data_IF_731537273661
#
_entry.id   IF_731537273661
#
_cell.length_a   1.000
_cell.length_b   1.000
_cell.length_c   1.000
_cell.angle_alpha   90.00
_cell.angle_beta   90.00
_cell.angle_gamma   90.00
#
_symmetry.space_group_name_H-M   'P 1'
#
loop_
_entity.id
_entity.type
_entity.pdbx_description
1 polymer ?
#
# COMPACT_ATOMS: atom_id res chain seq x y z
N UNK A 1 -1.68 -1.69 -10.07
CA UNK A 1 -1.53 -1.78 -8.72
C UNK A 1 -2.56 -1.95 -7.72
N UNK A 2 -2.36 -2.71 -6.62
CA UNK A 2 -3.14 -3.16 -5.66
C UNK A 2 -3.62 -1.88 -5.34
N UNK A 3 -5.12 -2.22 -4.74
CA UNK A 3 -6.27 -1.02 -4.16
C UNK A 3 -5.24 -1.05 -2.43
N UNK A 4 -5.21 -0.28 -1.29
CA UNK A 4 -5.39 -0.25 0.14
C UNK A 4 -5.36 -1.56 0.49
N UNK A 5 -6.76 -2.15 0.24
CA UNK A 5 -7.02 -3.50 0.54
C UNK A 5 -6.12 -4.59 0.47
N UNK A 6 -5.29 -4.79 -1.15
CA UNK A 6 -4.44 -5.60 -1.07
C UNK A 6 -2.93 -5.22 -0.52
N UNK A 7 -2.55 -3.94 -0.52
CA UNK A 7 -1.51 -4.05 0.24
C UNK A 7 -1.23 -3.85 1.79
N UNK A 8 -2.32 -3.59 2.56
CA UNK A 8 -3.01 -4.28 3.85
C UNK A 8 -2.92 -5.25 3.85
N UNK A 9 -3.43 -6.18 3.19
CA UNK A 9 -3.51 -7.81 3.20
C UNK A 9 -1.83 -8.16 3.08
N UNK A 10 -1.02 -7.83 2.46
CA UNK A 10 0.20 -8.24 2.03
C UNK A 10 1.01 -7.65 3.31
N UNK A 11 1.04 -6.60 3.91
CA UNK A 11 1.23 -6.01 5.42
C UNK A 11 0.90 -7.36 6.25
N UNK A 12 -0.32 -7.31 6.59
CA UNK A 12 -0.54 -8.55 7.36
C UNK A 12 -0.36 -9.83 7.19
N UNK A 13 -0.38 -10.71 5.92
CA UNK A 13 0.47 -11.66 6.03
C UNK A 13 1.61 -11.87 5.91
N UNK A 14 2.31 -10.95 5.10
CA UNK A 14 3.84 -11.16 5.75
C UNK A 14 4.24 -11.04 7.17
N UNK A 15 3.31 -9.94 7.83
CA UNK A 15 4.06 -9.65 9.71
C UNK A 15 3.81 -11.18 10.65
N UNK A 16 2.44 -11.97 9.69
CA UNK A 16 2.04 -13.34 10.27
C UNK A 16 3.13 -14.31 9.73
N UNK A 17 3.94 -14.17 8.44
CA UNK A 17 4.83 -15.06 8.42
C UNK A 17 5.72 -15.26 9.11
N UNK A 18 6.81 -13.69 9.13
CA UNK A 18 7.55 -13.28 9.99
C UNK A 18 7.46 -13.51 11.45
N UNK A 19 5.97 -13.83 12.12
CA UNK A 19 5.59 -14.14 12.97
C UNK A 19 6.14 -15.30 13.53
N UNK A 20 5.60 -16.04 12.37
CA UNK A 20 5.74 -17.81 12.54
C UNK A 20 7.39 -18.40 12.37
N UNK A 21 8.15 -17.59 12.00
CA UNK A 21 9.41 -17.55 11.23
C UNK A 21 10.46 -17.20 12.43
N UNK A 22 10.10 -16.93 13.34
CA UNK A 22 10.10 -15.94 14.37
C UNK A 22 11.16 -15.08 14.51
N UNK A 23 11.10 -14.45 13.27
CA UNK A 23 12.10 -13.16 12.94
C UNK A 23 12.27 -12.05 13.91
N UNK A 24 13.18 -11.71 14.19
CA UNK A 24 13.92 -10.81 15.49
C UNK A 24 12.98 -9.16 14.81
N UNK A 25 11.97 -8.56 13.66
CA UNK A 25 11.38 -7.74 13.55
C UNK A 25 10.23 -8.04 13.90
N UNK A 26 9.40 -9.22 13.56
CA UNK A 26 8.07 -9.68 14.00
C UNK A 26 7.45 -9.11 15.11
N UNK A 27 8.04 -8.58 16.61
CA UNK A 27 7.60 -8.12 17.88
C UNK A 27 7.88 -6.23 17.02
N UNK A 28 8.77 -6.39 16.35
CA UNK A 28 8.91 -4.68 16.22
C UNK A 28 7.61 -4.36 15.28
N UNK A 29 7.03 -4.82 14.32
CA UNK A 29 6.20 -5.09 13.79
C UNK A 29 4.67 -4.54 14.43
N UNK A 30 4.44 -5.68 15.47
CA UNK A 30 3.31 -5.67 16.37
C UNK A 30 3.57 -4.32 17.39
N UNK A 31 4.50 -4.01 18.07
CA UNK A 31 4.85 -2.61 18.35
C UNK A 31 4.48 -1.50 17.83
N UNK A 32 4.95 -1.38 16.66
CA UNK A 32 4.27 -0.18 15.82
C UNK A 32 3.47 -0.20 14.89
N UNK A 33 2.40 -1.43 14.62
CA UNK A 33 1.74 -1.55 13.89
C UNK A 33 0.82 -0.39 12.77
N UNK A 34 0.64 1.00 13.02
CA UNK A 34 0.22 1.61 12.62
C UNK A 34 1.00 2.03 11.37
N UNK A 35 2.05 2.52 12.04
CA UNK A 35 3.43 2.81 11.12
C UNK A 35 3.94 1.61 10.44
N UNK A 36 3.46 0.55 10.62
CA UNK A 36 3.93 -0.45 9.52
C UNK A 36 3.04 -0.53 8.30
N UNK A 37 1.39 -0.33 8.94
CA UNK A 37 0.96 0.04 7.53
C UNK A 37 0.50 0.90 6.74
N UNK A 38 1.11 2.02 7.74
CA UNK A 38 0.98 3.41 7.08
C UNK A 38 2.22 2.99 5.99
N UNK A 39 3.46 2.58 6.34
CA UNK A 39 4.48 2.30 5.24
C UNK A 39 3.75 1.57 4.55
N UNK A 40 3.23 -0.01 4.64
CA UNK A 40 2.50 -0.24 3.77
C UNK A 40 1.18 0.00 2.41
N UNK A 41 1.02 1.13 2.71
CA UNK A 41 0.32 1.89 1.76
C UNK A 41 0.75 3.32 1.42
N UNK A 42 1.06 4.16 2.41
CA UNK A 42 1.31 5.34 1.98
C UNK A 42 2.91 5.34 1.65
N UNK A 43 3.99 5.08 2.04
CA UNK A 43 5.08 4.32 1.50
C UNK A 43 5.47 4.74 -0.05
N UNK A 44 4.49 4.10 -0.60
CA UNK A 44 4.44 3.78 -1.56
C UNK A 44 3.44 4.68 -2.69
N UNK A 45 2.37 4.92 -2.32
CA UNK A 45 0.89 5.50 -2.78
C UNK A 45 1.27 6.93 -2.49
N UNK A 46 1.25 7.55 -3.51
CA UNK A 46 2.02 9.14 -3.47
C UNK A 46 0.66 9.91 -4.45
N UNK A 47 -0.24 8.56 -5.00
CA UNK A 47 -1.25 9.18 -5.83
C UNK A 47 -2.89 9.38 -4.86
N UNK A 48 -2.80 9.17 -4.13
CA UNK A 48 -3.89 9.39 -3.02
C UNK A 48 -4.05 11.04 -2.75
N UNK A 49 -4.29 11.94 -3.84
CA UNK A 49 -4.29 13.36 -3.73
C UNK A 49 -5.49 13.62 -4.45
N UNK A 50 -6.62 14.62 -4.52
CA UNK A 50 -7.94 15.00 -5.10
C UNK A 50 -7.08 15.30 -6.40
N UNK A 51 -7.90 15.38 -7.26
CA UNK A 51 -7.67 15.94 -8.85
C UNK A 51 -8.51 17.11 -9.48
N UNK A 52 -10.05 17.04 -8.64
CA UNK A 52 -9.98 18.72 -8.40
C UNK A 52 -11.42 19.18 -7.41
N UNK A 53 -11.73 20.59 -7.13
CA UNK A 53 -12.68 20.40 -6.34
C UNK A 53 -13.92 21.28 -7.03
N UNK A 54 -14.89 20.68 -6.50
CA UNK A 54 -16.01 21.38 -7.00
C UNK A 54 -16.15 22.83 -6.68
N UNK A 55 -16.84 23.79 -8.05
CA UNK A 55 -16.60 25.29 -7.43
C UNK A 55 -17.99 25.36 -6.53
N UNK A 56 -18.98 24.93 -6.68
CA UNK A 56 -20.34 25.04 -5.71
C UNK A 56 -20.04 24.78 -4.36
N UNK A 57 -19.98 23.46 -4.12
CA UNK A 57 -19.21 22.99 -2.98
C UNK A 57 -18.02 23.46 -2.03
N UNK A 58 -16.99 23.08 -2.67
CA UNK A 58 -15.62 23.90 -2.35
C UNK A 58 -14.84 22.01 -1.92
N UNK A 59 -15.80 20.89 -2.03
CA UNK A 59 -15.18 19.84 -1.76
C UNK A 59 -14.66 19.31 -2.70
N UNK A 60 -13.21 18.56 -2.76
CA UNK A 60 -12.37 18.09 -3.22
C UNK A 60 -12.98 16.53 -3.08
N UNK A 61 -12.46 15.95 -4.86
CA UNK A 61 -13.02 14.49 -5.59
C UNK A 61 -11.98 14.44 -6.57
N UNK A 62 -12.24 13.25 -6.43
CA UNK A 62 -11.93 12.20 -7.80
C UNK A 62 -9.97 11.84 -7.13
N UNK A 63 -9.31 10.96 -7.63
CA UNK A 63 -8.06 10.81 -6.46
C UNK A 63 -7.28 9.70 -8.04
N UNK A 64 -6.33 9.57 -8.18
CA UNK A 64 -5.26 8.80 -8.56
C UNK A 64 -5.12 8.90 -10.38
N UNK A 65 -5.19 10.26 -10.53
CA UNK A 65 -4.66 10.72 -12.02
C UNK A 65 -5.79 10.81 -12.48
N UNK A 66 -7.36 10.14 -12.41
CA UNK A 66 -8.17 10.29 -13.33
C UNK A 66 -8.85 11.56 -13.46
N UNK A 67 -8.68 12.50 -14.18
CA UNK A 67 -9.34 13.15 -14.58
C UNK A 67 -10.85 13.48 -14.20
N UNK A 68 -11.29 14.40 -13.52
CA UNK A 68 -12.87 15.15 -13.43
C UNK A 68 -13.38 16.23 -14.17
N UNK A 69 -14.48 15.90 -14.82
CA UNK A 69 -14.91 16.68 -15.67
C UNK A 69 -15.78 17.54 -14.89
N UNK A 70 -16.63 16.96 -14.11
CA UNK A 70 -17.81 17.72 -13.38
C UNK A 70 -17.63 16.95 -11.48
N UNK A 71 -18.23 17.57 -10.76
CA UNK A 71 -18.54 17.15 -9.53
C UNK A 71 -19.44 15.60 -9.69
N UNK A 72 -18.95 14.67 -8.99
CA UNK A 72 -19.72 13.32 -8.62
C UNK A 72 -20.68 13.18 -8.00
N UNK A 73 -21.00 14.54 -7.26
CA UNK A 73 -21.81 14.70 -6.41
C UNK A 73 -22.88 15.75 -6.54
N UNK A 74 -22.90 16.93 -7.80
CA UNK A 74 -24.05 17.60 -7.69
C UNK A 74 -23.78 18.08 -9.55
N UNK A 75 -23.00 17.44 -10.56
CA UNK A 75 -23.09 17.22 -12.01
C UNK A 75 -21.99 19.03 -11.87
N UNK A 76 -22.17 19.79 -11.00
CA UNK A 76 -21.85 20.84 -11.65
C UNK A 76 -20.12 21.19 -11.79
N UNK A 77 -19.95 22.30 -12.17
CA UNK A 77 -18.48 22.67 -12.72
C UNK A 77 -16.92 21.94 -11.63
N UNK A 78 -15.78 21.92 -11.51
CA UNK A 78 -15.20 21.43 -10.97
C UNK A 78 -13.64 22.55 -11.38
N UNK A 79 -13.11 22.86 -10.69
CA UNK A 79 -11.24 22.99 -10.92
C UNK A 79 -10.14 22.27 -10.61
N UNK A 80 -8.99 22.57 -11.20
CA UNK A 80 -8.26 21.36 -11.06
C UNK A 80 -8.17 21.64 -9.61
N UNK A 81 -7.25 20.67 -8.74
CA UNK A 81 -6.61 20.91 -7.53
C UNK A 81 -5.77 21.41 -7.68
N UNK A 82 -4.67 21.85 -6.47
CA UNK A 82 -3.27 22.44 -7.02
C UNK A 82 -2.87 22.23 -5.78
N UNK A 83 -1.55 21.87 -5.14
CA UNK A 83 -0.79 21.93 -3.81
C UNK A 83 0.42 23.45 -4.09
N UNK A 84 -0.05 24.32 -3.30
CA UNK A 84 0.72 25.39 -3.33
C UNK A 84 1.79 25.29 -2.28
N UNK A 85 3.12 25.13 -2.40
CA UNK A 85 4.12 25.05 -1.79
C UNK A 85 5.33 25.97 -2.54
N UNK A 86 6.49 26.84 -1.62
CA UNK A 86 7.24 27.42 -1.57
C UNK A 86 7.00 28.80 -3.03
N UNK A 87 5.77 29.09 -3.10
CA UNK A 87 5.27 30.02 -4.25
C UNK A 87 4.92 29.65 -5.14
N UNK A 88 4.93 28.37 -5.64
CA UNK A 88 4.81 27.05 -7.02
C UNK A 88 3.44 26.51 -6.57
N UNK A 89 2.88 26.32 -7.61
CA UNK A 89 1.69 25.50 -7.52
C UNK A 89 2.23 24.24 -8.58
N UNK A 90 2.11 22.85 -7.77
CA UNK A 90 1.80 21.81 -7.91
C UNK A 90 0.37 20.75 -7.82
N UNK A 91 0.27 20.15 -9.21
CA UNK A 91 -0.76 19.70 -9.76
C UNK A 91 -0.65 18.09 -9.45
N UNK A 92 -1.22 17.17 -8.89
CA UNK A 92 -1.33 15.74 -8.66
C UNK A 92 0.30 15.21 -10.48
N UNK A 93 -0.16 15.59 -11.48
CA UNK A 93 0.37 15.18 -12.07
C UNK A 93 1.81 15.39 -11.65
N UNK A 94 2.33 16.67 -11.95
CA UNK A 94 3.86 16.91 -11.33
C UNK A 94 4.75 16.08 -10.18
N UNK A 95 3.28 15.76 -9.32
CA UNK A 95 3.77 15.50 -7.92
C UNK A 95 3.95 13.89 -8.33
N UNK A 96 3.54 13.35 -9.23
CA UNK A 96 3.10 11.87 -9.46
C UNK A 96 5.01 11.60 -10.09
N UNK A 97 4.93 12.68 -11.08
CA UNK A 97 6.40 12.52 -12.04
C UNK A 97 7.64 12.73 -11.55
N UNK A 98 7.33 13.51 -9.89
CA UNK A 98 8.61 14.04 -8.86
C UNK A 98 8.76 12.74 -8.14
N UNK A 99 8.03 11.94 -7.80
CA UNK A 99 7.96 10.91 -6.60
C UNK A 99 7.57 9.63 -7.03
N UNK A 100 6.51 9.16 -7.70
CA UNK A 100 5.45 8.10 -8.23
C UNK A 100 6.77 6.95 -8.24
N UNK A 101 7.86 7.18 -9.61
CA UNK A 101 8.59 6.06 -9.51
C UNK A 101 9.61 5.60 -8.38
N UNK A 102 10.27 6.96 -7.79
CA UNK A 102 10.97 6.90 -6.44
C UNK A 102 10.30 5.94 -5.66
N UNK A 103 9.32 6.29 -5.22
CA UNK A 103 8.30 5.71 -4.01
C UNK A 103 7.89 4.06 -4.08
N UNK A 104 7.97 3.83 -5.30
CA UNK A 104 7.97 2.58 -5.98
C UNK A 104 8.97 1.65 -6.20
N UNK A 105 10.69 2.62 -6.07
CA UNK A 105 11.94 2.15 -6.28
C UNK A 105 11.97 1.74 -7.69
N UNK A 106 10.98 2.01 -8.76
CA UNK A 106 10.59 1.84 -10.63
C UNK A 106 11.23 0.14 -10.65
N UNK A 107 11.31 -0.51 -9.79
CA UNK A 107 11.94 -1.89 -10.25
C UNK A 107 10.65 -2.65 -11.17
N UNK A 108 11.31 -2.54 -12.17
CA UNK A 108 10.43 -3.59 -13.19
C UNK A 108 8.78 -2.92 -13.92
N UNK A 109 8.83 -1.56 -13.90
CA UNK A 109 8.13 -0.83 -14.15
C UNK A 109 8.08 -0.52 -15.55
N UNK A 110 9.34 -0.78 -16.54
CA UNK A 110 9.28 -0.54 -18.30
C UNK A 110 8.57 -1.93 -18.84
N UNK A 111 7.85 -1.65 -20.21
CA UNK A 111 7.81 -2.74 -20.58
C UNK A 111 8.42 -4.22 -20.62
N UNK A 112 9.67 -3.51 -20.98
CA UNK A 112 10.87 -4.49 -21.26
C UNK A 112 11.56 -4.89 -19.63
N UNK A 113 11.01 -4.18 -18.53
CA UNK A 113 11.79 -4.83 -17.26
C UNK A 113 10.80 -5.57 -16.58
N UNK A 114 9.55 -6.35 -17.48
CA UNK A 114 9.00 -7.37 -16.65
C UNK A 114 9.11 -8.35 -16.08
N UNK A 115 10.34 -8.69 -16.12
CA UNK A 115 11.20 -9.68 -15.84
C UNK A 115 11.89 -9.45 -14.72
N UNK A 116 11.39 -9.44 -13.29
CA UNK A 116 11.87 -8.99 -12.10
C UNK A 116 13.23 -10.00 -11.34
N UNK A 117 13.88 -9.83 -11.46
CA UNK A 117 15.15 -10.92 -11.39
C UNK A 117 16.34 -9.95 -10.44
N UNK A 118 16.42 -8.93 -11.47
CA UNK A 118 17.54 -7.63 -10.94
C UNK A 118 17.15 -7.04 -9.40
N UNK A 119 15.59 -7.03 -9.53
CA UNK A 119 15.59 -6.00 -8.41
C UNK A 119 15.59 -6.81 -7.18
N UNK A 120 14.68 -8.18 -6.61
CA UNK A 120 15.26 -8.94 -5.78
C UNK A 120 16.40 -9.20 -5.12
N UNK A 121 17.67 -9.45 -6.12
CA UNK A 121 18.97 -9.33 -5.39
C UNK A 121 19.56 -8.26 -5.06
N UNK A 122 18.77 -6.78 -5.38
CA UNK A 122 19.36 -5.50 -4.53
C UNK A 122 18.32 -5.37 -3.42
N UNK A 123 16.99 -5.89 -3.66
CA UNK A 123 15.85 -4.71 -2.44
C UNK A 123 16.51 -5.03 -0.70
N UNK A 124 17.14 -6.23 -0.23
CA UNK A 124 17.05 -6.54 0.80
C UNK A 124 18.49 -5.72 1.33
N UNK A 125 19.78 -5.33 0.34
CA UNK A 125 20.84 -4.66 0.53
C UNK A 125 20.31 -3.21 0.63
N UNK A 126 19.43 -3.06 -0.39
CA UNK A 126 18.82 -1.29 -0.04
C UNK A 126 18.22 -1.27 1.06
N UNK A 127 17.10 -1.81 1.42
CA UNK A 127 16.39 -1.89 3.15
C UNK A 127 17.39 -2.27 4.28
N UNK A 128 18.51 -2.99 4.22
CA UNK A 128 19.57 -2.71 5.50
C UNK A 128 20.35 -1.50 5.40
N UNK A 129 20.39 -0.89 4.11
CA UNK A 129 21.12 0.68 4.35
C UNK A 129 20.04 1.00 4.57
N UNK A 130 18.72 1.33 4.13
CA UNK A 130 17.80 2.47 4.58
C UNK A 130 17.39 2.02 5.84
N UNK A 131 17.56 0.86 6.86
CA UNK A 131 17.18 1.05 8.30
C UNK A 131 18.69 1.21 8.98
N UNK A 132 19.62 0.96 8.87
CA UNK A 132 21.15 1.54 9.58
C UNK A 132 21.09 3.16 9.69
N UNK A 133 20.91 3.74 8.11
CA UNK A 133 20.85 5.13 8.30
C UNK A 133 19.29 6.10 8.92
N UNK A 134 18.06 5.16 9.12
CA UNK A 134 17.28 5.37 9.86
C UNK A 134 17.56 5.39 11.13
N UNK A 135 18.17 4.33 11.98
CA UNK A 135 18.87 4.52 12.94
C UNK A 135 19.54 5.97 13.22
N UNK A 136 20.43 5.97 12.54
CA UNK A 136 21.11 7.26 12.74
C UNK A 136 20.57 8.87 12.38
N UNK A 137 19.59 8.74 11.95
CA UNK A 137 18.88 10.03 11.31
C UNK A 137 18.02 10.58 12.67
N UNK A 138 17.05 9.37 13.01
CA UNK A 138 15.90 9.38 13.47
C UNK A 138 16.06 8.86 14.95
N UNK A 139 17.32 8.62 15.58
CA UNK A 139 17.88 7.64 16.55
C UNK A 139 17.40 6.20 16.72
N UNK A 140 17.66 5.60 18.22
CA UNK A 140 16.95 4.15 18.51
C UNK A 140 15.57 4.22 17.78
N UNK A 141 14.58 4.64 17.86
CA UNK A 141 13.24 4.94 17.72
C UNK A 141 12.97 3.87 16.69
N UNK A 142 11.71 2.74 16.95
CA UNK A 142 11.37 1.58 16.16
C UNK A 142 10.54 1.81 15.55
N UNK A 143 9.86 2.89 15.12
CA UNK A 143 8.63 3.55 14.67
C UNK A 143 9.09 3.79 13.27
N UNK A 144 10.36 4.55 12.75
CA UNK A 144 10.90 4.63 11.18
C UNK A 144 11.29 3.13 10.94
N UNK A 145 11.89 2.11 11.72
CA UNK A 145 12.04 0.89 10.99
C UNK A 145 11.07 -0.02 10.88
N UNK A 146 9.40 -0.04 11.60
CA UNK A 146 8.44 -0.33 11.14
C UNK A 146 7.93 0.61 10.09
N UNK A 147 8.08 1.42 10.07
CA UNK A 147 7.47 2.09 8.80
C UNK A 147 8.21 1.62 7.09
N UNK A 148 9.69 1.21 7.24
CA UNK A 148 10.38 0.80 6.49
C UNK A 148 10.07 -0.40 6.11
N UNK A 149 9.92 -1.50 6.77
CA UNK A 149 9.20 -2.94 6.36
C UNK A 149 7.77 -2.64 6.09
N UNK A 150 7.18 -1.54 6.38
CA UNK A 150 5.89 -1.40 5.13
C UNK A 150 5.93 -1.32 4.05
N UNK A 151 6.77 -0.33 3.78
CA UNK A 151 7.10 0.16 2.62
C UNK A 151 7.58 -0.99 1.52
N UNK A 152 8.95 -1.93 2.12
CA UNK A 152 9.44 -2.97 2.07
C UNK A 152 8.11 -4.16 1.63
N UNK A 153 7.49 -4.47 2.24
CA UNK A 153 5.79 -5.20 2.10
C UNK A 153 5.20 -5.00 1.07
N UNK A 154 5.17 -3.29 0.89
CA UNK A 154 4.37 -2.77 -0.81
C UNK A 154 4.75 -3.25 -1.89
N UNK A 155 6.41 -2.46 -1.89
CA UNK A 155 7.52 -3.41 -3.01
C UNK A 155 7.43 -4.80 -3.40
N UNK A 156 7.52 -5.22 -2.56
CA UNK A 156 7.12 -6.85 -2.31
C UNK A 156 6.02 -7.51 -3.03
N UNK A 157 4.90 -6.93 -2.64
CA UNK A 157 3.70 -6.81 -2.87
C UNK A 157 3.63 -6.18 -4.15
N UNK A 158 3.58 -5.09 -4.48
CA UNK A 158 3.50 -4.91 -5.90
C UNK A 158 4.61 -5.51 -7.36
N UNK A 159 5.71 -5.58 -6.50
CA UNK A 159 6.54 -6.50 -7.84
C UNK A 159 5.87 -8.03 -8.08
N UNK A 160 5.15 -8.70 -6.90
CA UNK A 160 4.26 -10.08 -6.93
C UNK A 160 3.37 -10.04 -7.99
N UNK A 161 2.43 -8.96 -7.76
CA UNK A 161 0.80 -8.74 -8.49
C UNK A 161 1.74 -8.93 -9.52
N UNK A 162 2.61 -8.06 -10.34
CA UNK A 162 2.73 -7.31 -11.73
C UNK A 162 4.16 -8.67 -12.72
N UNK A 163 4.38 -9.33 -11.74
CA UNK A 163 5.40 -10.25 -12.30
C UNK A 163 4.68 -11.79 -12.46
N UNK A 164 4.97 -12.39 -13.80
CA UNK A 164 4.64 -13.90 -14.37
C UNK A 164 5.19 -14.74 -13.70
N UNK A 165 5.54 -14.53 -12.23
CA UNK A 165 5.84 -15.73 -11.24
C UNK A 165 5.23 -16.84 -11.30
N UNK A 166 5.66 -18.01 -11.98
CA UNK A 166 5.14 -19.61 -11.74
C UNK A 166 4.09 -19.43 -10.77
N UNK A 167 3.14 -20.11 -10.30
CA UNK A 167 2.15 -20.36 -9.50
C UNK A 167 1.20 -18.98 -8.76
N UNK A 168 1.66 -18.11 -9.28
CA UNK A 168 1.03 -16.88 -8.40
C UNK A 168 0.28 -16.21 -9.22
N UNK A 169 -1.29 -16.82 -9.03
CA UNK A 169 -2.55 -16.29 -10.35
C UNK A 169 -3.05 -14.95 -9.35
N UNK A 170 -2.40 -13.88 -9.36
CA UNK A 170 -3.35 -13.01 -9.48
C UNK A 170 -3.71 -12.23 -10.18
N UNK A 171 -3.89 -12.49 -11.58
CA UNK A 171 -4.44 -11.94 -12.60
C UNK A 171 -5.65 -12.90 -13.20
N UNK A 172 -6.94 -12.14 -12.07
CA UNK A 172 -8.41 -13.51 -12.42
C UNK A 172 -9.31 -13.23 -13.91
N UNK A 173 -8.74 -12.38 -14.17
CA UNK A 173 -10.00 -11.48 -15.62
C UNK A 173 -8.65 -11.37 -16.57
N UNK A 174 -8.60 -11.60 -17.40
CA UNK A 174 -7.87 -11.44 -19.25
C UNK A 174 -6.36 -11.43 -19.08
N UNK A 175 -5.45 -12.45 -18.13
CA UNK A 175 -4.48 -12.38 -17.84
C UNK A 175 -3.48 -11.10 -17.43
N UNK A 176 -4.36 -9.99 -17.51
CA UNK A 176 -3.72 -8.78 -16.94
C UNK A 176 -4.03 -8.02 -15.65
N UNK A 177 -3.00 -7.11 -15.47
CA UNK A 177 -3.62 -6.04 -14.52
C UNK A 177 -4.48 -5.02 -15.03
N UNK A 178 -5.70 -5.52 -15.16
CA UNK A 178 -6.54 -4.22 -15.73
C UNK A 178 -7.81 -3.80 -14.75
N UNK A 179 -8.40 -2.33 -15.18
CA UNK A 179 -9.46 -2.36 -14.08
C UNK A 179 -10.32 -2.60 -13.61
N UNK A 180 -10.72 -3.91 -14.73
CA UNK A 180 -11.61 -5.00 -14.04
C UNK A 180 -11.44 -6.04 -13.36
N UNK A 181 -9.82 -6.06 -13.31
CA UNK A 181 -9.51 -7.42 -12.24
C UNK A 181 -9.18 -7.00 -10.94
N UNK A 182 -8.40 -5.64 -10.64
CA UNK A 182 -8.73 -5.05 -9.75
C UNK A 182 -9.99 -5.11 -8.64
N UNK A 183 -11.53 -4.61 -8.93
CA UNK A 183 -12.49 -4.88 -8.17
C UNK A 183 -12.72 -6.15 -7.36
N UNK A 184 -12.35 -7.01 -8.56
CA UNK A 184 -12.46 -8.44 -8.04
C UNK A 184 -11.67 -9.02 -7.29
N UNK A 185 -10.23 -8.81 -7.32
CA UNK A 185 -9.08 -8.78 -6.24
C UNK A 185 -9.67 -7.87 -4.75
N UNK A 186 -10.05 -7.00 -4.94
CA UNK A 186 -10.23 -6.37 -4.01
C UNK A 186 -11.11 -6.96 -2.84
N UNK A 187 -12.56 -7.43 -3.31
CA UNK A 187 -13.70 -7.74 -3.16
C UNK A 187 -13.20 -9.22 -2.23
N UNK A 188 -12.82 -10.03 -3.20
CA UNK A 188 -12.17 -11.70 -2.61
C UNK A 188 -10.81 -11.26 -1.42
N UNK A 189 -10.07 -10.33 -1.65
CA UNK A 189 -9.11 -10.32 -0.41
C UNK A 189 -9.88 -9.46 0.76
N UNK A 190 -10.67 -8.21 0.54
CA UNK A 190 -11.54 -7.68 1.60
C UNK A 190 -12.21 -9.23 2.40
N UNK A 191 -13.28 -10.02 1.41
CA UNK A 191 -14.49 -10.16 2.31
C UNK A 191 -13.53 -12.03 2.95
N UNK A 192 -12.78 -12.25 1.56
CA UNK A 192 -12.60 -14.01 1.71
C UNK A 192 -11.10 -14.01 2.55
N UNK A 193 -10.16 -13.35 2.56
CA UNK A 193 -9.54 -13.19 3.16
C UNK A 193 -9.69 -12.47 4.55
N UNK A 194 -9.20 -11.40 4.26
CA UNK A 194 -9.58 -10.13 5.34
C UNK A 194 -10.33 -10.66 6.41
N UNK A 195 -12.05 -10.80 5.98
CA UNK A 195 -12.82 -10.85 7.29
C UNK A 195 -12.88 -12.26 7.23
N UNK A 196 -13.00 -13.63 6.63
CA UNK A 196 -13.01 -15.02 7.11
C UNK A 196 -11.94 -15.60 7.39
N UNK A 197 -10.85 -15.66 6.87
CA UNK A 197 -9.89 -16.28 7.13
C UNK A 197 -9.18 -15.29 8.26
N UNK A 198 -8.62 -13.91 7.90
CA UNK A 198 -7.77 -13.28 8.82
C UNK A 198 -8.40 -12.36 10.14
N UNK A 199 -10.10 -12.48 9.94
CA UNK A 199 -10.78 -11.70 10.78
C UNK A 199 -10.69 -10.06 11.31
N UNK A 200 -10.14 -9.62 10.03
CA UNK A 200 -9.85 -8.27 10.14
C UNK A 200 -11.26 -7.74 10.40
N UNK A 201 -10.96 -6.44 11.28
CA UNK A 201 -11.92 -5.21 10.84
C UNK A 201 -11.20 -4.29 10.45
N UNK A 202 -11.44 -3.98 8.94
CA UNK A 202 -11.11 -2.80 8.06
C UNK A 202 -11.43 -1.53 8.55
N UNK A 203 -12.21 -0.95 8.89
CA UNK A 203 -12.61 0.22 9.35
C UNK A 203 -11.26 0.61 10.23
N UNK A 204 -11.25 -0.31 11.55
CA UNK A 204 -10.27 0.00 12.80
C UNK A 204 -8.62 0.08 11.84
N UNK A 205 -8.68 -0.52 11.10
CA UNK A 205 -7.36 -1.43 10.50
C UNK A 205 -7.00 -0.24 9.81
N UNK A 206 -7.56 0.66 8.70
CA UNK A 206 -7.70 1.79 7.92
C UNK A 206 -7.56 2.45 8.75
N UNK A 207 -8.14 3.15 9.31
CA UNK A 207 -8.24 4.18 10.69
C UNK A 207 -6.78 3.95 11.36
N UNK A 208 -5.95 3.47 11.92
CA UNK A 208 -4.60 3.11 11.95
C UNK A 208 -3.78 3.39 11.15
N UNK A 209 -4.14 3.06 10.03
CA UNK A 209 -3.24 3.16 8.90
C UNK A 209 -3.07 4.74 9.08
N UNK A 210 -4.18 5.56 8.62
CA UNK A 210 -4.12 6.89 8.19
C UNK A 210 -4.46 7.71 9.40
N UNK A 211 -3.93 7.34 10.41
CA UNK A 211 -3.38 7.94 11.75
C UNK A 211 -2.01 8.33 11.89
N UNK A 212 -1.10 7.45 11.38
CA UNK A 212 0.42 7.36 11.66
C UNK A 212 1.24 8.26 10.75
N UNK A 213 1.76 9.47 11.97
CA UNK A 213 2.28 10.61 11.36
C UNK A 213 3.68 10.46 11.30
N UNK A 214 3.84 10.23 9.57
CA UNK A 214 5.07 9.14 8.61
C UNK A 214 6.07 10.19 7.84
N UNK A 215 5.26 11.50 7.64
CA UNK A 215 5.44 12.02 6.68
C UNK A 215 7.05 12.22 6.30
N UNK A 216 8.00 12.45 7.41
CA UNK A 216 9.20 12.61 7.63
C UNK A 216 10.11 11.55 7.24
N UNK A 217 9.55 10.26 7.27
CA UNK A 217 10.23 8.98 6.80
C UNK A 217 10.18 8.70 5.43
N UNK A 218 9.62 9.07 4.66
CA UNK A 218 9.45 8.88 3.06
C UNK A 218 10.87 9.55 2.40
N UNK A 219 11.17 10.83 2.22
CA UNK A 219 11.99 11.20 1.96
C UNK A 219 13.58 10.88 2.14
N UNK A 220 13.40 10.18 3.55
CA UNK A 220 14.96 9.40 4.12
C UNK A 220 14.93 8.11 2.88
N UNK A 221 13.51 7.48 2.80
CA UNK A 221 13.80 6.26 1.89
C UNK A 221 13.83 6.30 0.09
N UNK A 222 13.31 7.40 -0.07
CA UNK A 222 13.69 7.89 -1.69
C UNK A 222 15.63 8.02 -1.55
N UNK A 223 15.64 9.41 -1.04
CA UNK A 223 17.14 8.85 -0.86
C UNK A 223 18.20 8.08 -1.08
N UNK A 224 18.11 6.92 -0.10
CA UNK A 224 18.93 5.78 0.12
C UNK A 224 18.41 5.12 -0.91
N UNK A 225 17.71 5.77 -2.15
CA UNK A 225 16.95 4.31 -3.29
C UNK A 225 17.90 4.64 -4.50
N UNK A 226 18.11 6.28 -4.47
CA UNK A 226 18.94 6.78 -5.34
C UNK A 226 20.63 6.66 -5.22
N UNK A 227 21.32 7.09 -4.12
CA UNK A 227 22.31 6.63 -3.39
C UNK A 227 22.94 5.40 -4.26
N UNK A 228 22.21 3.80 -4.17
CA UNK A 228 22.43 2.78 -4.47
C UNK A 228 22.46 2.57 -5.95
N UNK A 229 22.35 3.79 -6.57
CA UNK A 229 22.65 3.22 -8.30
C UNK A 229 21.48 2.99 -9.07
N UNK A 230 20.73 2.58 -8.91
CA UNK A 230 19.47 1.43 -9.37
C UNK A 230 18.17 2.51 -10.18
N UNK A 231 18.22 3.57 -9.16
CA UNK A 231 17.51 4.69 -9.51
C UNK A 231 17.55 5.66 -10.67
N UNK A 232 19.11 5.74 -10.44
CA UNK A 232 19.46 6.52 -11.45
C UNK A 232 19.62 6.90 -13.28
N UNK A 233 19.60 5.36 -13.16
CA UNK A 233 19.07 4.79 -14.93
C UNK A 233 17.30 5.65 -15.18
N UNK A 234 16.94 6.00 -14.03
CA UNK A 234 15.63 6.50 -14.45
C UNK A 234 15.17 8.16 -13.96
N UNK A 235 16.32 8.50 -13.30
CA UNK A 235 16.04 9.95 -12.42
C UNK A 235 17.36 10.55 -12.10
N UNK A 236 18.48 10.24 -13.61
CA UNK A 236 19.71 10.80 -14.20
C UNK A 236 20.00 12.28 -13.22
N UNK A 237 19.26 13.21 -12.86
CA UNK A 237 19.22 14.26 -12.57
C UNK A 237 19.80 13.92 -10.51
N UNK A 238 19.38 13.07 -10.41
CA UNK A 238 19.34 12.48 -9.23
C UNK A 238 18.40 12.87 -7.82
N UNK A 239 18.42 12.84 -6.48
CA UNK A 239 17.53 13.09 -5.32
C UNK A 239 17.92 14.60 -5.68
N UNK A 240 17.45 15.62 -5.19
CA UNK A 240 17.30 16.99 -4.83
C UNK A 240 17.25 17.40 -3.50
N UNK A 241 17.93 18.05 -2.21
CA UNK A 241 17.89 18.08 -1.01
C UNK A 241 15.98 19.40 -1.34
N UNK A 242 15.98 19.73 -2.05
CA UNK A 242 14.55 20.84 -1.48
C UNK A 242 13.55 19.75 -2.03
N UNK A 243 13.55 19.07 -2.85
CA UNK A 243 12.45 18.00 -2.53
C UNK A 243 11.62 17.36 -1.33
N UNK A 244 12.66 17.05 -0.55
CA UNK A 244 12.32 16.54 1.02
C UNK A 244 11.13 17.37 1.31
N UNK A 245 11.67 18.86 1.80
CA UNK A 245 10.53 19.51 2.07
C UNK A 245 8.90 19.47 1.40
N UNK A 246 8.73 19.71 0.27
CA UNK A 246 7.64 19.39 -0.70
C UNK A 246 6.95 18.03 -0.60
N UNK A 247 7.99 17.02 -0.59
CA UNK A 247 7.43 15.83 -0.05
C UNK A 247 6.60 15.50 1.26
N UNK A 248 7.00 15.94 2.34
CA UNK A 248 6.41 16.24 3.27
C UNK A 248 5.12 16.74 3.55
N UNK A 249 5.35 18.02 2.59
CA UNK A 249 4.08 18.13 2.48
C UNK A 249 2.94 17.42 2.13
N UNK A 250 3.33 16.65 0.64
CA UNK A 250 2.48 15.96 -0.11
C UNK A 250 2.06 14.96 0.26
N UNK A 251 3.15 13.95 1.34
CA UNK A 251 2.45 13.10 2.59
C UNK A 251 1.46 13.09 3.18
N UNK A 252 1.57 14.42 3.92
CA UNK A 252 0.83 14.73 4.97
C UNK A 252 -1.05 14.80 4.06
N UNK A 253 -0.62 15.60 2.87
CA UNK A 253 -1.77 16.05 2.14
C UNK A 253 -2.62 14.69 1.67
N UNK A 254 -1.70 13.37 1.23
CA UNK A 254 -2.35 12.80 0.97
C UNK A 254 -2.42 11.54 1.66
N UNK A 255 -2.42 11.64 3.31
CA UNK A 255 -2.89 10.76 4.41
C UNK A 255 -3.59 11.47 4.83
N UNK A 256 -4.02 13.54 4.73
CA UNK A 256 -5.53 13.81 5.01
C UNK A 256 -6.26 13.48 3.62
N UNK A 257 -6.32 13.45 2.77
CA UNK A 257 -7.43 12.92 1.70
C UNK A 257 -7.70 11.71 1.99
N UNK A 258 -6.76 10.76 2.11
CA UNK A 258 -7.03 9.11 2.50
C UNK A 258 -7.82 8.96 3.67
N UNK A 259 -7.83 9.68 4.73
CA UNK A 259 -8.87 9.82 5.39
C UNK A 259 -10.66 10.07 5.41
N UNK A 260 -10.91 10.81 4.34
CA UNK A 260 -11.90 11.58 3.67
C UNK A 260 -12.23 10.03 2.78
N UNK A 261 -11.49 9.38 2.04
CA UNK A 261 -11.75 8.27 0.66
C UNK A 261 -12.40 6.77 1.61
N UNK A 262 -11.39 6.55 2.84
CA UNK A 262 -11.52 5.25 3.42
C UNK A 262 -12.80 5.19 3.77
N UNK A 263 -14.06 5.92 4.07
CA UNK A 263 -15.60 5.53 4.70
C UNK A 263 -16.12 4.79 2.66
N UNK A 264 -15.51 5.57 1.56
CA UNK A 264 -16.29 5.38 0.86
C UNK A 264 -16.31 4.17 -0.02
N UNK A 265 -15.18 3.79 0.23
CA UNK A 265 -13.94 2.99 -0.29
C UNK A 265 -14.67 1.39 0.53
N UNK A 266 -14.58 1.82 1.73
CA UNK A 266 -15.34 0.74 2.76
C UNK A 266 -16.85 0.80 2.64
N UNK A 267 -17.52 1.43 1.96
CA UNK A 267 -19.34 1.39 1.32
C UNK A 267 -19.06 0.74 0.27
N UNK A 268 -18.01 0.63 -0.68
CA UNK A 268 -18.07 0.25 -2.02
C UNK A 268 -18.33 -1.39 -1.94
N UNK A 269 -17.25 -1.72 -0.97
CA UNK A 269 -16.67 -3.02 -0.64
C UNK A 269 -17.49 -3.78 0.17
N UNK A 270 -18.82 -3.08 0.51
CA UNK A 270 -20.12 -3.91 1.61
C UNK A 270 -20.69 -4.85 0.77
N UNK A 271 -20.98 -6.39 0.73
CA UNK A 271 -21.91 -6.91 0.24
C UNK A 271 -23.17 -6.33 0.58
N UNK A 272 -24.25 -6.93 -0.56
CA UNK A 272 -25.60 -6.38 -0.40
C UNK A 272 -26.42 -7.45 -0.56
N UNK A 273 -27.30 -7.40 0.32
CA UNK A 273 -28.12 -8.67 0.51
C UNK A 273 -29.33 -8.43 -0.71
N UNK A 274 -29.36 -9.60 -1.48
CA UNK A 274 -30.24 -9.67 -3.17
C UNK A 274 -31.08 -10.90 -3.04
N UNK A 275 -31.72 -10.54 -3.77
CA UNK A 275 -33.07 -12.16 -3.57
C UNK A 275 -31.80 -13.51 -3.90
N UNK A 276 -31.12 -13.29 -4.89
CA UNK A 276 -29.89 -13.95 -5.22
C UNK A 276 -29.03 -14.98 -4.14
N UNK A 277 -29.22 -13.69 -2.74
CA UNK A 277 -28.15 -13.99 -1.81
C UNK A 277 -27.09 -12.33 -1.61
N UNK A 278 -25.69 -12.95 -1.64
CA UNK A 278 -24.96 -11.65 -1.16
C UNK A 278 -24.57 -11.50 -2.37
N UNK A 279 -23.94 -10.38 -2.95
CA UNK A 279 -23.68 -9.37 -4.09
C UNK A 279 -22.87 -8.41 -3.93
N UNK A 280 -22.10 -7.86 -4.97
CA UNK A 280 -21.44 -6.67 -4.78
C UNK A 280 -22.22 -5.70 -5.35
N UNK A 281 -21.60 -4.37 -4.94
CA UNK A 281 -22.33 -3.25 -5.70
C UNK A 281 -22.37 -3.17 -7.25
N UNK A 282 -23.72 -2.10 -7.41
CA UNK A 282 -24.06 -2.29 -9.29
C UNK A 282 -22.84 -1.72 -9.39
N UNK A 283 -21.74 -0.88 -9.06
CA UNK A 283 -20.69 -0.06 -9.72
C UNK A 283 -19.99 -1.04 -9.97
N UNK A 284 -19.62 -2.00 -8.93
CA UNK A 284 -18.28 -2.87 -9.37
C UNK A 284 -18.90 -3.96 -10.12
N UNK A 285 -20.57 -4.76 -10.21
CA UNK A 285 -21.06 -5.27 -11.27
C UNK A 285 -20.48 -4.52 -12.68
N UNK A 286 -20.85 -3.52 -12.74
CA UNK A 286 -21.34 -2.85 -14.46
C UNK A 286 -19.26 -2.74 -14.71
N UNK A 287 -18.97 -2.74 -13.88
CA UNK A 287 -16.90 -2.54 -13.71
C UNK A 287 -16.83 -4.30 -14.52
N UNK A 288 -17.11 -5.27 -13.67
CA UNK A 288 -16.27 -6.71 -14.00
C UNK A 288 -17.31 -7.54 -14.66
N UNK A 289 -18.39 -7.50 -14.91
CA UNK A 289 -19.97 -8.15 -15.72
C UNK A 289 -19.84 -9.41 -14.91
N UNK A 290 -19.64 -9.11 -13.43
CA UNK A 290 -19.50 -10.53 -12.53
C UNK A 290 -20.36 -10.48 -11.33
N UNK A 291 -20.99 -11.47 -10.80
CA UNK A 291 -21.77 -11.72 -9.60
C UNK A 291 -20.52 -11.56 -8.46
N UNK A 292 -20.85 -11.61 -7.63
CA UNK A 292 -19.84 -11.99 -6.24
C UNK A 292 -19.60 -13.02 -6.42
N UNK A 293 -20.88 -14.13 -6.37
CA UNK A 293 -20.19 -15.64 -6.89
C UNK A 293 -19.43 -16.23 -7.62
N UNK A 294 -19.37 -15.55 -8.57
CA UNK A 294 -18.71 -15.94 -10.00
C UNK A 294 -17.25 -15.14 -9.77
N UNK A 295 -17.55 -13.93 -8.54
CA UNK A 295 -16.03 -13.56 -8.47
C UNK A 295 -15.09 -14.51 -7.43
N UNK A 296 -16.17 -15.67 -6.68
CA UNK A 296 -15.48 -16.15 -5.84
C UNK A 296 -14.75 -17.58 -6.53
N UNK A 297 -15.87 -18.25 -7.17
CA UNK A 297 -15.60 -19.51 -8.31
C UNK A 297 -14.20 -19.22 -9.01
N UNK A 298 -14.37 -17.66 -9.36
CA UNK A 298 -12.67 -17.48 -10.42
C UNK A 298 -11.60 -17.34 -9.60
N UNK A 299 -12.10 -16.90 -8.21
CA UNK A 299 -10.58 -16.91 -7.27
C UNK A 299 -9.99 -18.05 -6.93
N UNK A 300 -11.22 -18.85 -6.45
CA UNK A 300 -11.22 -20.62 -6.18
C UNK A 300 -10.26 -21.23 -7.28
N UNK A 301 -10.96 -20.80 -8.48
CA UNK A 301 -10.16 -21.74 -9.82
C UNK A 301 -8.84 -21.24 -10.30
N UNK A 302 -8.56 -20.05 -9.43
CA UNK A 302 -6.90 -19.36 -10.12
C UNK A 302 -6.27 -19.58 -8.94
N UNK A 303 -6.98 -20.34 -7.51
CA UNK A 303 -6.41 -20.57 -6.41
C UNK A 303 -5.64 -18.81 -5.74
N UNK A 304 -6.56 -18.20 -6.13
CA UNK A 304 -6.13 -16.81 -5.43
C UNK A 304 -5.36 -16.60 -4.49
N UNK A 305 -6.21 -17.10 -2.89
CA UNK A 305 -6.17 -16.76 -2.17
C UNK A 305 -4.97 -17.68 -1.52
N UNK A 306 -4.88 -19.11 -1.68
CA UNK A 306 -3.51 -19.62 -1.73
C UNK A 306 -2.10 -18.35 -2.42
N UNK A 307 -2.11 -17.89 -3.36
CA UNK A 307 -1.40 -16.99 -3.99
C UNK A 307 -1.18 -15.51 -3.38
N UNK A 308 -2.01 -15.29 -2.44
CA UNK A 308 -1.87 -14.56 -1.33
C UNK A 308 -0.88 -14.48 -0.18
N UNK A 309 -1.60 -15.27 0.18
CA UNK A 309 -0.43 -16.29 1.40
C UNK A 309 1.17 -16.44 0.63
N UNK A 310 1.19 -17.11 -0.26
CA UNK A 310 2.55 -17.16 -1.19
C UNK A 310 3.73 -15.98 -0.95
N UNK A 311 2.75 -14.29 -1.22
CA UNK A 311 3.15 -12.83 -1.01
C UNK A 311 3.74 -13.16 0.13
N UNK A 312 2.74 -12.92 1.33
CA UNK A 312 3.03 -12.78 2.69
C UNK A 312 4.66 -13.45 3.15
N UNK A 313 5.11 -14.90 2.56
CA UNK A 313 6.01 -15.69 2.80
C UNK A 313 6.92 -14.96 2.11
N UNK A 314 6.87 -14.36 0.86
CA UNK A 314 8.08 -13.73 0.49
C UNK A 314 8.31 -12.31 0.58
N UNK A 315 7.13 -11.71 1.49
CA UNK A 315 7.60 -10.56 1.95
C UNK A 315 8.36 -11.23 3.49
N UNK A 316 8.01 -11.67 3.97
CA UNK A 316 9.02 -12.61 5.46
C UNK A 316 10.22 -13.05 4.71
N UNK A 317 10.02 -13.91 3.50
CA UNK A 317 11.56 -13.58 3.17
C UNK A 317 12.52 -12.77 2.86
N UNK A 318 11.84 -11.67 2.52
CA UNK A 318 13.09 -10.59 2.54
C UNK A 318 13.04 -9.67 3.41
N UNK A 319 12.23 -9.82 4.36
CA UNK A 319 12.67 -9.46 5.72
C UNK A 319 13.68 -10.26 6.53
N UNK A 320 13.75 -11.50 6.34
CA UNK A 320 14.76 -12.16 6.80
C UNK A 320 16.42 -11.83 6.17
N UNK A 321 16.11 -11.38 5.07
CA UNK A 321 17.47 -10.99 4.46
C UNK A 321 17.78 -10.36 4.73
N UNK A 322 17.34 -8.73 4.99
CA UNK A 322 17.39 -7.12 5.25
C UNK A 322 17.95 -7.65 6.87
N UNK A 323 17.32 -8.86 7.78
CA UNK A 323 17.62 -8.69 9.20
C UNK A 323 19.09 -9.35 9.71
N UNK A 324 19.53 -10.33 8.33
CA UNK A 324 20.69 -10.78 7.76
C UNK A 324 21.76 -9.93 7.39
N UNK A 325 21.97 -8.97 6.61
CA UNK A 325 22.45 -8.11 6.54
C UNK A 325 22.08 -6.74 6.93
N UNK A 326 21.62 -6.80 7.97
CA UNK A 326 21.74 -5.31 9.47
C UNK A 326 21.72 -6.16 10.86
N UNK A 327 23.24 -6.42 11.17
CA UNK A 327 23.00 -7.12 12.22
C UNK A 327 22.36 -6.32 13.35
N UNK A 328 22.34 -5.05 13.83
CA UNK A 328 21.74 -4.65 14.67
C UNK A 328 20.12 -4.52 14.61
N UNK A 329 19.46 -5.23 13.86
CA UNK A 329 18.25 -5.44 13.98
C UNK A 329 17.87 -7.25 14.52
N UNK A 330 18.90 -7.67 15.03
CA UNK A 330 18.88 -9.15 15.04
C UNK A 330 18.70 -8.68 17.23
N UNK A 331 19.14 -7.31 17.89
CA UNK A 331 19.00 -7.66 18.87
C UNK A 331 17.76 -6.85 19.21
N UNK A 332 16.72 -6.55 18.42
CA UNK A 332 15.17 -5.54 18.89
C UNK A 332 14.59 -6.45 20.10
N UNK A 333 14.10 -5.72 20.90
CA UNK A 333 13.02 -6.49 21.84
C UNK A 333 12.13 -7.15 21.70
N UNK A 334 12.06 -8.09 22.09
CA UNK A 334 11.28 -9.36 21.84
C UNK A 334 9.99 -9.44 22.41
N UNK A 335 9.47 -7.93 23.47
CA UNK A 335 8.35 -8.16 24.00
C UNK A 335 7.55 -7.32 22.75
N UNK A 336 5.68 -7.66 22.81
CA UNK A 336 5.34 -7.65 21.51
C UNK A 336 3.75 -7.71 22.43
N UNK A 337 2.79 -6.82 21.92
CA UNK A 337 1.36 -7.20 22.02
C UNK A 337 1.08 -8.62 21.13
N UNK A 338 0.19 -9.55 22.07
CA UNK A 338 0.09 -11.31 21.12
C UNK A 338 -0.38 -10.58 19.53
N UNK A 339 -0.83 -11.47 18.87
CA UNK A 339 -1.29 -11.13 17.30
C UNK A 339 -3.15 -10.84 17.65
N UNK A 340 -3.73 -12.26 18.51
CA UNK A 340 -4.90 -12.13 19.10
C UNK A 340 -5.53 -10.55 20.09
N UNK A 341 -4.33 -10.30 20.65
CA UNK A 341 -4.95 -8.61 20.97
C UNK A 341 -5.06 -7.17 19.77
N UNK A 342 -4.03 -7.90 19.10
CA UNK A 342 -4.18 -6.51 17.57
C UNK A 342 -5.61 -6.69 17.36
N UNK A 343 -5.90 -8.20 16.66
CA UNK A 343 -7.00 -8.57 16.07
C UNK A 343 -8.35 -7.91 17.27
N UNK A 344 -7.98 -8.18 18.60
CA UNK A 344 -9.17 -7.94 19.00
C UNK A 344 -9.67 -6.83 19.47
N UNK A 345 -8.62 -5.94 19.40
CA UNK A 345 -9.01 -4.03 19.08
C UNK A 345 -9.82 -3.74 18.08
N UNK A 346 -9.77 -4.54 16.88
CA UNK A 346 -10.68 -4.39 15.99
C UNK A 346 -11.69 -4.72 16.15
N UNK A 347 -12.48 -5.76 17.05
CA UNK A 347 -13.39 -6.64 17.40
C UNK A 347 -14.52 -5.72 18.25
N UNK A 348 -13.67 -5.21 19.42
CA UNK A 348 -14.53 -4.44 20.59
C UNK A 348 -15.24 -3.57 20.48
N UNK A 349 -15.59 -3.07 19.34
CA UNK A 349 -16.42 -1.85 18.30
C UNK A 349 -17.89 -2.64 18.03
N UNK A 350 -17.66 -3.67 17.67
CA UNK A 350 -19.08 -4.32 16.91
C UNK A 350 -20.00 -4.32 18.01
N UNK A 351 -19.98 -4.52 19.43
CA UNK A 351 -21.27 -5.13 20.22
C UNK A 351 -21.58 -3.27 20.29
N UNK A 352 -23.58 -3.31 19.85
CA UNK A 352 -24.15 -2.23 20.61
C UNK A 352 -24.09 -2.45 21.79
#
# INVERSE_FOLDING_TARGET
MSGIIGHVTYAVLGAQAATARRLPVAPLLRRHWASYLCGAYLGCDIQTLPEAVCVDTGREVGYGMVPVAKSPLTGGAVRPWKLLFDGREYTPRDIHRLFYGRSHLVFGWSKEEQHLQEPWDHLADYFACAAADARTLFGPGERPLAYLFGTLAHVVGDSLIKSVRAGLKLRLLDGQYTPRNRPIQDLITFHEVGRKELNLNWPDLLADLAAAPVESLQPHTMRVGEARGDLGRYYPEGWKPELAPLLNVVMAENRRYLKLLIPGWLKELELQRTERGLDCSETIRATTGLHYAEMVALADKANFRHALWQIGEAVAEVFADVVQLQPALQDLPGDAPPWDELTRRWRRKEQP
#
